data_IF_826872356834
#
_entry.id   IF_826872356834
#
_cell.length_a   1.000
_cell.length_b   1.000
_cell.length_c   1.000
_cell.angle_alpha   90.00
_cell.angle_beta   90.00
_cell.angle_gamma   90.00
#
_symmetry.space_group_name_H-M   'P 1'
#
loop_
_entity.id
_entity.type
_entity.pdbx_description
1 polymer ?
#
# COMPACT_ATOMS: atom_id res chain seq x y z
N UNK A 1 5.05 11.82 -4.28
CA UNK A 1 5.52 10.09 -3.94
C UNK A 1 5.91 9.30 -5.69
N UNK A 2 4.89 9.73 -6.74
CA UNK A 2 4.65 9.11 -8.24
C UNK A 2 5.17 9.00 -8.77
N UNK A 3 6.74 9.25 -8.87
CA UNK A 3 7.40 8.90 -9.92
C UNK A 3 8.38 7.32 -9.57
N UNK A 4 8.23 7.05 -8.37
CA UNK A 4 8.56 5.41 -8.08
C UNK A 4 10.20 5.77 -7.92
N UNK A 5 10.65 6.73 -6.95
CA UNK A 5 12.17 7.16 -7.02
C UNK A 5 12.59 7.43 -8.37
N UNK A 6 12.24 7.51 -9.17
CA UNK A 6 13.10 7.93 -10.62
C UNK A 6 13.43 8.98 -10.74
N UNK A 7 13.33 10.12 -9.83
CA UNK A 7 13.59 11.78 -9.62
C UNK A 7 15.22 11.93 -8.40
N UNK A 8 15.43 10.41 -7.83
CA UNK A 8 16.45 10.83 -6.68
C UNK A 8 17.73 10.10 -7.00
N UNK A 9 18.60 10.94 -7.27
CA UNK A 9 20.07 11.16 -7.38
C UNK A 9 20.07 9.15 -7.35
N UNK A 10 20.80 8.44 -8.12
CA UNK A 10 21.16 7.24 -8.14
C UNK A 10 22.52 7.14 -8.49
N UNK A 11 23.32 6.76 -7.35
CA UNK A 11 25.40 7.02 -7.90
C UNK A 11 25.32 5.48 -8.12
N UNK A 12 24.63 4.76 -8.82
CA UNK A 12 24.81 3.04 -8.91
C UNK A 12 24.56 2.47 -9.78
N UNK A 13 25.14 1.73 -10.76
CA UNK A 13 24.80 0.73 -11.83
C UNK A 13 23.39 0.42 -11.92
N UNK A 14 22.40 1.37 -12.54
CA UNK A 14 20.70 0.43 -12.08
C UNK A 14 20.78 -1.04 -13.22
N UNK A 15 20.09 -1.85 -12.05
CA UNK A 15 19.34 -3.05 -12.61
C UNK A 15 18.03 -3.33 -12.61
N UNK A 16 17.92 -4.04 -14.30
CA UNK A 16 16.30 -3.93 -14.48
C UNK A 16 15.72 -4.90 -13.93
N UNK A 17 14.46 -4.45 -13.17
CA UNK A 17 13.91 -5.95 -12.57
C UNK A 17 12.41 -5.96 -13.10
N UNK A 18 11.98 -6.66 -12.90
CA UNK A 18 10.03 -6.82 -12.91
C UNK A 18 10.05 -5.96 -10.91
N UNK A 19 9.13 -5.31 -11.50
CA UNK A 19 8.32 -4.98 -9.65
C UNK A 19 8.03 -5.98 -8.92
N UNK A 20 8.65 -6.16 -7.66
CA UNK A 20 8.01 -7.03 -6.84
C UNK A 20 6.65 -6.81 -6.42
N UNK A 21 6.10 -7.70 -6.36
CA UNK A 21 4.79 -7.57 -6.19
C UNK A 21 4.55 -8.27 -4.36
N UNK A 22 3.71 -7.33 -3.48
CA UNK A 22 3.78 -7.85 -1.93
C UNK A 22 2.17 -8.49 -2.42
N UNK A 23 2.29 -9.14 -1.68
CA UNK A 23 0.96 -10.45 -1.49
C UNK A 23 0.48 -10.66 0.01
N UNK A 24 -0.26 -9.90 0.75
CA UNK A 24 -0.97 -10.93 1.67
C UNK A 24 -2.32 -11.73 1.54
N UNK A 25 -2.92 -12.11 2.50
CA UNK A 25 -4.30 -13.15 2.64
C UNK A 25 -4.55 -12.09 3.87
N UNK A 26 -6.06 -11.35 3.88
CA UNK A 26 -6.50 -10.58 4.67
C UNK A 26 -8.04 -10.87 4.53
N UNK A 27 -8.57 -10.71 5.90
CA UNK A 27 -10.15 -11.11 6.17
C UNK A 27 -10.52 -9.40 5.27
N UNK A 28 -11.66 -8.76 5.10
CA UNK A 28 -11.98 -7.77 5.27
C UNK A 28 -11.43 -6.29 6.61
N UNK A 29 -11.40 -6.79 7.50
CA UNK A 29 -11.24 -6.39 9.13
C UNK A 29 -9.91 -5.79 9.20
N UNK A 30 -9.08 -6.74 8.85
CA UNK A 30 -7.49 -6.79 8.30
C UNK A 30 -7.28 -5.89 7.12
N UNK A 31 -7.77 -5.61 6.27
CA UNK A 31 -7.72 -4.63 5.46
C UNK A 31 -7.87 -2.89 6.04
N UNK A 32 -9.43 -2.84 5.96
CA UNK A 32 -9.87 -1.94 6.42
C UNK A 32 -8.68 -1.37 7.42
N UNK A 33 -8.41 -1.97 9.11
CA UNK A 33 -7.48 -2.25 10.08
C UNK A 33 -6.13 -1.58 9.52
N UNK A 34 -5.45 -1.87 8.30
CA UNK A 34 -4.33 -1.68 7.43
C UNK A 34 -4.32 -0.37 7.11
N UNK A 35 -5.56 -0.10 6.54
CA UNK A 35 -5.76 1.39 5.80
C UNK A 35 -5.83 2.54 6.64
N UNK A 36 -6.46 2.18 8.12
CA UNK A 36 -6.75 3.44 9.22
C UNK A 36 -5.01 3.92 9.48
N UNK A 37 -4.22 2.96 9.35
CA UNK A 37 -2.88 3.29 9.64
C UNK A 37 -2.27 4.13 8.90
N UNK A 38 -2.64 4.68 8.00
CA UNK A 38 -2.57 5.19 6.86
C UNK A 38 -2.16 6.68 7.14
N UNK A 39 -1.38 7.19 6.69
CA UNK A 39 -0.99 9.47 7.06
C UNK A 39 -2.18 9.65 6.95
N UNK A 40 -2.58 10.07 5.60
CA UNK A 40 -3.51 10.79 5.11
C UNK A 40 -5.07 10.63 5.54
N UNK A 41 -5.76 9.40 6.25
CA UNK A 41 -6.53 8.58 6.99
C UNK A 41 -6.37 9.33 8.11
N UNK A 42 -5.77 8.97 8.82
CA UNK A 42 -5.47 10.05 10.14
C UNK A 42 -5.69 11.61 10.35
N UNK A 43 -4.61 12.28 9.42
CA UNK A 43 -5.16 13.24 8.62
C UNK A 43 -6.57 14.07 8.38
N UNK A 44 -7.11 13.14 7.43
CA UNK A 44 -8.39 13.19 7.26
C UNK A 44 -9.62 13.13 8.21
N UNK A 45 -9.09 11.84 9.34
CA UNK A 45 -9.76 11.79 10.57
C UNK A 45 -10.16 12.99 11.22
N UNK A 46 -8.66 13.78 11.62
CA UNK A 46 -8.58 14.85 12.86
C UNK A 46 -9.48 16.38 11.85
N UNK A 47 -9.45 16.36 10.08
CA UNK A 47 -10.00 17.77 9.96
C UNK A 47 -11.38 17.02 9.46
N UNK A 48 -11.54 16.19 9.63
CA UNK A 48 -13.24 15.87 9.25
C UNK A 48 -13.97 15.26 10.47
N UNK A 49 -13.52 15.04 11.55
CA UNK A 49 -14.03 14.65 12.85
C UNK A 49 -14.61 13.70 12.83
N UNK A 50 -14.31 12.92 11.53
CA UNK A 50 -14.98 11.09 11.57
C UNK A 50 -13.97 10.63 10.85
N UNK A 51 -13.90 9.53 10.87
CA UNK A 51 -13.05 8.41 10.00
C UNK A 51 -13.27 7.97 8.79
N UNK A 52 -12.88 8.88 7.50
CA UNK A 52 -13.11 8.28 5.94
C UNK A 52 -13.26 7.72 5.38
N UNK A 53 -12.58 6.49 6.27
CA UNK A 53 -12.33 5.37 5.70
C UNK A 53 -13.99 4.26 6.14
N UNK A 54 -14.82 5.05 6.99
CA UNK A 54 -16.38 4.42 7.31
C UNK A 54 -16.92 4.30 5.99
N UNK A 55 -16.95 5.10 4.65
CA UNK A 55 -17.57 5.43 3.71
C UNK A 55 -17.26 4.24 3.11
N UNK A 56 -15.86 4.55 2.87
CA UNK A 56 -15.31 3.25 1.69
C UNK A 56 -15.99 1.61 1.95
N UNK A 57 -15.58 1.04 3.54
CA UNK A 57 -15.89 0.18 4.61
C UNK A 57 -17.26 -0.02 4.06
N UNK A 58 -18.08 0.29 4.20
CA UNK A 58 -19.58 0.51 3.78
C UNK A 58 -20.13 0.02 2.36
N UNK A 59 -19.16 0.79 1.84
CA UNK A 59 -19.22 0.28 0.15
C UNK A 59 -18.63 -1.48 -0.23
N UNK A 60 -17.81 -1.16 0.47
CA UNK A 60 -16.40 -2.27 0.43
C UNK A 60 -17.42 -3.85 0.84
N UNK A 61 -17.85 -3.64 1.91
CA UNK A 61 -17.93 -4.93 2.67
C UNK A 61 -19.35 -5.98 1.96
N UNK A 62 -20.50 -5.09 1.36
CA UNK A 62 -21.17 -6.29 0.57
C UNK A 62 -20.36 -6.81 -0.83
N UNK A 63 -19.41 -5.64 -1.02
CA UNK A 63 -18.58 -7.11 -2.46
C UNK A 63 -17.44 -7.99 -1.58
N UNK A 64 -17.46 -7.82 -0.41
CA UNK A 64 -16.43 -8.76 0.23
C UNK A 64 -17.19 -9.82 0.63
N UNK A 65 -18.68 -10.12 0.58
CA UNK A 65 -19.60 -10.93 1.05
C UNK A 65 -19.57 -11.18 2.72
N UNK A 66 -18.94 -12.58 3.01
CA UNK A 66 -18.38 -12.94 4.33
C UNK A 66 -17.04 -12.49 4.50
N UNK A 67 -17.15 -11.25 5.50
CA UNK A 67 -15.84 -10.18 5.78
C UNK A 67 -14.68 -10.87 6.44
N UNK A 68 -15.32 -12.90 7.33
CA UNK A 68 -14.35 -13.41 7.49
C UNK A 68 -13.32 -13.77 7.05
N UNK A 69 -13.75 -14.43 5.53
CA UNK A 69 -13.38 -15.16 5.12
C UNK A 69 -11.70 -14.21 3.88
N UNK A 70 -10.60 -14.83 4.28
CA UNK A 70 -9.36 -13.96 3.75
C UNK A 70 -9.69 -13.62 2.04
N UNK A 71 -9.10 -12.94 1.45
CA UNK A 71 -8.69 -12.46 -0.33
C UNK A 71 -7.27 -12.37 -0.15
N UNK A 72 -6.94 -12.38 -1.09
CA UNK A 72 -5.88 -11.92 -1.65
C UNK A 72 -5.74 -10.47 -2.14
N UNK A 73 -4.68 -9.87 -0.95
CA UNK A 73 -4.27 -8.45 -1.74
C UNK A 73 -3.14 -8.18 -1.78
N UNK A 74 -2.86 -7.74 -3.01
CA UNK A 74 -1.15 -7.03 -3.35
C UNK A 74 -1.27 -6.22 -4.15
N UNK A 75 0.11 -5.87 -3.66
CA UNK A 75 0.62 -4.09 -4.48
C UNK A 75 1.76 -4.25 -5.23
N UNK A 76 2.02 -3.81 -5.99
CA UNK A 76 3.55 -3.49 -6.66
C UNK A 76 4.16 -2.93 -5.68
N UNK A 77 5.55 -3.23 -5.96
CA UNK A 77 6.45 -2.42 -4.98
C UNK A 77 7.09 -1.59 -5.78
N UNK A 78 7.71 -0.39 -5.80
CA UNK A 78 8.49 0.46 -6.66
C UNK A 78 9.64 0.13 -5.78
N UNK A 79 10.75 0.00 -6.40
CA UNK A 79 11.93 -0.47 -6.17
C UNK A 79 13.13 -0.04 -7.50
N UNK A 80 14.14 1.09 -6.95
CA UNK A 80 15.45 1.20 -7.41
C UNK A 80 16.65 -0.01 -6.80
N UNK A 81 17.06 -0.30 -7.67
CA UNK A 81 18.22 -1.60 -7.55
C UNK A 81 19.23 -1.17 -8.34
N UNK A 82 20.48 -1.13 -7.77
CA UNK A 82 21.71 -0.99 -8.32
C UNK A 82 22.71 -1.59 -7.70
N UNK A 83 23.87 -2.31 -8.52
CA UNK A 83 25.35 -2.74 -8.11
C UNK A 83 25.76 -1.92 -7.17
N UNK A 84 26.48 -2.11 -5.94
CA UNK A 84 27.62 -1.34 -5.14
C UNK A 84 29.11 -2.46 -5.66
N UNK A 85 29.74 -1.48 -6.09
CA UNK A 85 30.77 -1.78 -6.13
C UNK A 85 31.68 -1.26 -5.07
N UNK A 86 32.15 -2.35 -4.21
CA UNK A 86 32.87 -1.85 -2.93
C UNK A 86 33.85 -2.58 -3.33
N UNK A 87 34.67 -1.88 -3.54
CA UNK A 87 36.66 -1.99 -3.51
C UNK A 87 36.95 -2.47 -1.92
#
# INVERSE_FOLDING_TARGET
MDEGYKNLPFPFQEIPIQPPVLQVEWNFYQLIGYMSTWSAVKMATKALGHNPLNVLADALLPEWEDPELPRIISWPLTVRVGRVNVQ
#
